data_IF_813193972857
#
_entry.id   IF_813193972857
#
_cell.length_a   1.000
_cell.length_b   1.000
_cell.length_c   1.000
_cell.angle_alpha   90.00
_cell.angle_beta   90.00
_cell.angle_gamma   90.00
#
_symmetry.space_group_name_H-M   'P 1'
#
loop_
_entity.id
_entity.type
_entity.pdbx_description
1 polymer ?
#
# COMPACT_ATOMS: atom_id res chain seq x y z
N UNK A 1 -11.59 -7.10 -3.16
CA UNK A 1 -10.91 -7.09 -1.34
C UNK A 1 -11.57 -7.79 -0.63
N UNK A 2 -11.39 -9.36 0.23
CA UNK A 2 -12.25 -9.85 1.02
C UNK A 2 -12.28 -9.71 1.85
N UNK A 3 -13.23 -9.72 3.25
CA UNK A 3 -13.87 -9.30 4.33
C UNK A 3 -13.86 -10.37 5.38
N UNK A 4 -12.36 -10.49 5.72
CA UNK A 4 -12.67 -11.64 7.31
C UNK A 4 -12.29 -11.38 8.71
N UNK A 5 -13.28 -12.13 9.05
CA UNK A 5 -13.86 -11.69 10.80
C UNK A 5 -12.30 -11.92 11.49
N UNK A 6 -11.87 -10.86 12.18
CA UNK A 6 -10.76 -11.40 13.29
C UNK A 6 -11.70 -11.22 14.78
N UNK A 7 -10.91 -11.98 15.29
CA UNK A 7 -12.11 -12.86 16.86
C UNK A 7 -12.41 -11.87 17.89
N UNK A 8 -12.40 -10.58 17.27
CA UNK A 8 -13.20 -9.73 19.09
C UNK A 8 -14.42 -9.65 18.65
N UNK A 9 -15.37 -10.10 19.60
CA UNK A 9 -16.52 -10.47 19.80
C UNK A 9 -17.38 -8.76 20.78
N UNK A 10 -18.07 -7.93 19.59
CA UNK A 10 -18.46 -7.06 20.70
C UNK A 10 -19.74 -7.74 21.02
N UNK A 11 -20.23 -7.41 22.41
CA UNK A 11 -21.42 -7.82 22.93
C UNK A 11 -22.35 -6.55 22.75
N UNK A 12 -23.56 -6.94 21.87
CA UNK A 12 -24.65 -5.79 22.08
C UNK A 12 -25.80 -6.55 22.88
N UNK A 13 -26.00 -5.29 23.77
CA UNK A 13 -26.75 -5.43 24.63
C UNK A 13 -27.90 -4.64 24.30
N UNK A 14 -29.14 -5.38 23.83
CA UNK A 14 -30.47 -4.51 23.38
C UNK A 14 -31.35 -4.27 24.70
N UNK A 15 -31.57 -3.21 25.02
CA UNK A 15 -32.31 -3.04 26.47
C UNK A 15 -33.50 -3.14 26.08
N UNK A 16 -34.62 -3.14 24.87
CA UNK A 16 -35.72 -3.77 25.10
C UNK A 16 -36.03 -5.02 24.73
N UNK A 17 -34.65 -6.18 24.75
CA UNK A 17 -35.23 -7.62 24.27
C UNK A 17 -34.55 -8.72 25.21
N UNK A 18 -34.08 -8.11 26.16
CA UNK A 18 -32.85 -9.08 27.01
C UNK A 18 -32.04 -9.97 26.21
N UNK A 19 -32.08 -9.70 24.97
CA UNK A 19 -31.32 -10.32 23.75
C UNK A 19 -29.62 -10.00 23.54
N UNK A 20 -28.74 -10.75 24.39
CA UNK A 20 -27.13 -10.55 24.39
C UNK A 20 -26.74 -11.20 22.95
N UNK A 21 -26.38 -10.21 21.80
CA UNK A 21 -25.64 -10.91 20.43
C UNK A 21 -24.43 -10.33 20.73
N UNK A 22 -23.50 -11.47 19.64
CA UNK A 22 -21.97 -11.24 19.56
C UNK A 22 -21.58 -10.56 18.45
N UNK A 23 -21.11 -9.76 17.82
CA UNK A 23 -21.12 -9.41 16.69
C UNK A 23 -19.40 -9.34 16.55
N UNK A 24 -18.65 -10.03 15.22
CA UNK A 24 -17.48 -10.05 14.84
C UNK A 24 -16.52 -8.90 14.37
N UNK A 25 -15.88 -8.06 14.68
CA UNK A 25 -15.04 -7.23 13.98
C UNK A 25 -14.97 -7.49 13.02
N UNK A 26 -14.68 -7.36 11.60
CA UNK A 26 -14.28 -7.69 10.52
C UNK A 26 -13.10 -6.62 9.70
N UNK A 27 -11.95 -7.08 9.32
CA UNK A 27 -10.99 -6.22 8.98
C UNK A 27 -10.64 -6.90 7.67
N UNK A 28 -10.57 -5.47 6.87
CA UNK A 28 -10.03 -5.67 5.30
C UNK A 28 -9.14 -5.18 4.94
N UNK A 29 -8.68 -5.01 4.03
CA UNK A 29 -7.53 -4.39 3.07
C UNK A 29 -5.92 -5.07 3.39
N UNK A 30 -5.29 -4.42 3.99
CA UNK A 30 -4.29 -5.27 4.41
C UNK A 30 -3.42 -6.48 3.75
N UNK A 31 -2.50 -5.18 1.98
CA UNK A 31 -2.56 -6.14 0.82
C UNK A 31 -1.84 -5.60 0.24
N UNK A 32 -0.51 -6.43 0.04
CA UNK A 32 0.38 -5.87 -0.42
C UNK A 32 0.33 -6.56 -1.79
N UNK A 33 0.62 -5.51 -2.81
CA UNK A 33 0.52 -5.52 -4.51
C UNK A 33 1.45 -4.85 -5.07
N UNK A 34 2.30 -5.55 -5.96
CA UNK A 34 3.02 -5.40 -7.04
C UNK A 34 2.42 -4.81 -8.66
N UNK A 35 2.26 -4.06 -8.80
CA UNK A 35 1.77 -3.61 -10.01
C UNK A 35 2.33 -2.68 -11.15
N UNK A 36 2.62 -4.04 -12.07
CA UNK A 36 3.10 -3.70 -13.77
C UNK A 36 3.03 -2.07 -14.25
N UNK A 37 3.97 -1.04 -14.27
CA UNK A 37 3.77 -0.23 -15.16
C UNK A 37 4.17 -0.36 -17.07
N UNK A 38 3.69 0.74 -17.52
CA UNK A 38 3.66 0.72 -18.91
C UNK A 38 5.46 0.61 -20.07
N UNK A 39 6.32 1.18 -18.87
CA UNK A 39 7.60 1.11 -19.39
C UNK A 39 8.34 -0.55 -18.55
N UNK A 40 7.69 -0.90 -18.04
CA UNK A 40 8.02 -2.32 -17.53
C UNK A 40 8.52 -2.55 -15.87
N UNK A 41 8.12 -0.89 -15.45
CA UNK A 41 8.58 -0.62 -14.01
C UNK A 41 7.66 -1.28 -13.47
N UNK A 42 8.24 -1.79 -11.67
CA UNK A 42 6.88 -2.19 -10.74
C UNK A 42 6.98 -1.61 -9.63
N UNK A 43 6.14 -1.20 -9.38
CA UNK A 43 5.53 -0.10 -8.54
C UNK A 43 4.54 -1.55 -7.28
N UNK A 44 5.59 -1.06 -5.70
CA UNK A 44 4.93 -2.27 -4.76
C UNK A 44 4.10 -1.14 -4.05
N UNK A 45 2.93 -1.58 -3.56
CA UNK A 45 1.60 -0.71 -3.02
C UNK A 45 1.73 -1.80 -1.71
N UNK A 46 0.91 -1.42 -0.82
CA UNK A 46 1.00 -2.01 0.52
C UNK A 46 -0.38 -0.66 0.83
N UNK A 47 -1.44 -1.98 1.12
CA UNK A 47 -2.88 -1.40 1.35
C UNK A 47 -2.89 -1.66 2.91
N UNK A 48 -3.56 -0.31 3.67
CA UNK A 48 -3.35 -0.27 5.49
C UNK A 48 -4.72 -1.46 5.60
N UNK A 49 -4.68 -1.98 6.77
CA UNK A 49 -5.78 -2.24 6.95
C UNK A 49 -6.73 -1.87 7.48
N UNK A 50 -8.33 -1.87 6.98
CA UNK A 50 -9.36 -1.54 7.39
C UNK A 50 -10.31 -1.51 8.55
N UNK A 51 -11.30 -1.39 9.33
CA UNK A 51 -11.84 -1.87 10.45
C UNK A 51 -13.05 -0.79 10.43
N UNK A 52 -14.26 -1.57 10.87
CA UNK A 52 -15.51 -0.37 11.19
C UNK A 52 -14.83 0.12 12.65
N UNK A 53 -14.40 0.34 13.57
CA UNK A 53 -14.03 1.09 14.69
C UNK A 53 -12.26 1.60 14.29
N UNK A 54 -11.63 1.36 13.10
CA UNK A 54 -10.47 2.16 13.10
C UNK A 54 -10.17 1.91 11.56
N UNK A 55 -9.53 3.06 11.46
CA UNK A 55 -9.10 3.58 9.66
C UNK A 55 -7.97 3.93 10.15
N UNK A 56 -6.72 3.62 9.30
CA UNK A 56 -5.29 4.14 8.92
C UNK A 56 -5.41 5.45 8.28
N UNK A 57 -4.92 6.67 8.37
CA UNK A 57 -4.68 7.80 7.89
C UNK A 57 -4.76 7.42 5.86
N UNK A 58 -3.64 6.92 6.17
CA UNK A 58 -3.23 6.38 4.44
C UNK A 58 -3.66 5.43 4.40
N UNK A 59 -4.33 5.30 2.74
CA UNK A 59 -5.11 3.94 2.13
C UNK A 59 -4.10 2.94 1.75
N UNK A 60 -3.63 3.51 1.40
CA UNK A 60 -2.07 2.79 1.08
C UNK A 60 -1.05 3.81 1.68
N UNK A 61 0.31 3.14 0.71
CA UNK A 61 1.58 3.38 0.85
C UNK A 61 2.51 2.82 -0.23
N UNK A 62 2.71 3.45 -1.27
CA UNK A 62 4.45 3.52 -2.28
C UNK A 62 5.23 2.84 -1.67
N UNK A 63 5.39 1.91 -1.51
CA UNK A 63 6.82 1.11 -0.73
C UNK A 63 7.74 1.53 -2.10
N UNK A 64 7.79 1.62 -3.09
CA UNK A 64 9.26 1.72 -3.69
C UNK A 64 8.61 1.46 -5.49
N UNK A 65 9.28 2.01 -6.22
CA UNK A 65 9.65 1.49 -7.58
C UNK A 65 10.44 1.36 -8.51
N UNK A 66 10.53 0.10 -9.04
CA UNK A 66 11.54 -1.10 -9.46
C UNK A 66 11.51 -0.42 -10.99
N UNK A 67 12.69 -0.10 -12.15
CA UNK A 67 13.01 0.04 -13.28
C UNK A 67 12.61 -1.45 -14.04
N UNK A 68 12.79 -2.34 -13.24
CA UNK A 68 12.54 -4.21 -14.00
C UNK A 68 12.01 -5.33 -12.56
N UNK A 69 11.25 -6.09 -12.83
CA UNK A 69 11.41 -6.81 -12.07
C UNK A 69 12.64 -7.24 -11.62
N UNK A 70 13.51 -7.85 -12.65
CA UNK A 70 14.79 -8.13 -12.16
C UNK A 70 15.83 -7.38 -11.24
N UNK A 71 15.24 -6.22 -10.94
CA UNK A 71 16.06 -5.58 -9.91
C UNK A 71 14.70 -5.88 -7.99
N UNK A 72 14.10 -6.70 -8.60
CA UNK A 72 13.25 -7.05 -7.20
C UNK A 72 14.47 -8.62 -7.00
N UNK A 73 15.09 -7.91 -6.14
CA UNK A 73 16.41 -9.38 -6.11
C UNK A 73 15.74 -10.06 -4.49
N UNK A 74 16.05 -11.80 -3.94
CA UNK A 74 15.24 -12.29 -3.02
C UNK A 74 15.21 -11.43 -1.65
N UNK A 75 16.83 -10.74 -1.25
CA UNK A 75 17.12 -9.66 -0.50
C UNK A 75 15.68 -8.46 -0.03
N UNK A 76 15.73 -8.16 -1.22
CA UNK A 76 14.62 -6.60 -1.28
C UNK A 76 13.25 -7.70 -1.07
N UNK A 77 13.04 -8.84 -1.79
CA UNK A 77 11.49 -9.25 -1.08
C UNK A 77 11.07 -9.37 0.09
N UNK A 78 12.34 -10.17 0.30
CA UNK A 78 12.48 -10.65 2.06
C UNK A 78 11.90 -9.28 3.06
N UNK A 79 12.76 -8.06 2.20
CA UNK A 79 12.59 -6.62 3.57
C UNK A 79 11.55 -6.62 3.05
N UNK A 80 10.77 -6.40 1.93
CA UNK A 80 9.16 -6.23 1.47
C UNK A 80 8.46 -6.60 2.33
N UNK A 81 8.37 -7.88 2.24
CA UNK A 81 7.00 -8.91 3.14
C UNK A 81 7.43 -8.97 4.61
N UNK A 82 8.70 -8.51 4.78
CA UNK A 82 8.93 -7.99 6.37
C UNK A 82 8.26 -6.97 6.92
N UNK A 83 8.33 -5.92 6.01
CA UNK A 83 8.21 -4.55 6.23
C UNK A 83 6.67 -4.22 5.83
N UNK A 84 5.93 -5.63 5.25
CA UNK A 84 4.93 -5.87 5.09
C UNK A 84 3.71 -6.33 6.05
N UNK A 85 4.43 -7.27 6.77
CA UNK A 85 4.17 -8.02 8.16
C UNK A 85 3.70 -6.65 9.12
N UNK A 86 5.07 -5.80 9.21
CA UNK A 86 5.17 -4.79 10.34
C UNK A 86 3.88 -3.86 10.10
N UNK A 87 3.68 -3.36 8.59
CA UNK A 87 2.46 -2.30 8.16
C UNK A 87 1.17 -2.84 8.39
N UNK A 88 1.48 -4.09 7.99
CA UNK A 88 -0.33 -4.39 8.47
C UNK A 88 -0.54 -4.03 10.11
N UNK A 89 0.37 -4.59 11.06
CA UNK A 89 0.15 -4.68 12.19
C UNK A 89 0.06 -3.28 12.69
N UNK A 90 1.13 -2.11 11.70
CA UNK A 90 0.67 -0.91 12.38
C UNK A 90 -0.76 -0.29 12.60
N UNK A 91 -1.27 -0.76 10.99
CA UNK A 91 -2.57 -0.38 10.54
C UNK A 91 -3.80 -0.89 10.91
N UNK A 92 -3.50 -1.96 11.66
CA UNK A 92 -4.83 -3.05 12.32
C UNK A 92 -5.27 -1.98 13.19
N UNK A 93 -6.31 -2.11 13.99
CA UNK A 93 -6.80 -1.91 14.86
C UNK A 93 -6.21 -2.25 16.11
N UNK A 94 -5.46 -3.09 16.33
CA UNK A 94 -4.73 -4.09 17.39
C UNK A 94 -3.88 -3.42 17.30
N UNK A 95 -3.18 -2.86 16.61
CA UNK A 95 -1.98 -2.14 16.41
C UNK A 95 -0.95 -1.11 17.27
N UNK A 96 -0.10 -1.37 18.09
CA UNK A 96 -0.05 0.04 18.99
C UNK A 96 1.26 0.89 17.69
N UNK A 97 0.76 1.99 16.63
CA UNK A 97 2.01 2.31 16.36
C UNK A 97 2.89 2.82 17.42
N UNK A 98 4.32 2.65 16.85
CA UNK A 98 5.53 3.32 17.79
C UNK A 98 5.58 4.96 17.04
N UNK A 99 6.62 5.70 17.99
CA UNK A 99 7.68 7.08 16.96
C UNK A 99 7.89 6.49 16.02
N UNK A 100 9.25 5.43 16.42
CA UNK A 100 9.65 4.82 15.11
C UNK A 100 8.90 4.41 13.82
N UNK A 101 8.25 3.44 13.92
CA UNK A 101 7.18 3.12 12.86
C UNK A 101 6.66 4.40 12.40
N UNK A 102 6.14 5.62 12.52
CA UNK A 102 5.75 7.08 12.52
C UNK A 102 6.82 7.50 10.96
N UNK A 103 7.66 7.72 11.62
CA UNK A 103 9.05 7.88 10.85
C UNK A 103 9.61 7.45 10.03
N UNK A 104 9.45 5.77 10.27
CA UNK A 104 9.81 4.72 9.09
C UNK A 104 8.98 5.22 8.15
N UNK A 105 7.45 5.20 8.23
CA UNK A 105 6.41 5.31 7.18
C UNK A 105 6.59 6.39 6.76
N UNK A 106 7.06 7.79 7.38
CA UNK A 106 7.52 8.76 6.43
C UNK A 106 8.25 8.74 5.60
N UNK A 107 9.70 8.25 6.02
CA UNK A 107 10.67 8.02 5.07
C UNK A 107 9.88 7.19 4.09
N UNK A 108 9.22 6.26 4.02
CA UNK A 108 8.94 5.66 2.70
C UNK A 108 8.12 6.58 1.66
N UNK A 109 7.25 7.06 2.61
CA UNK A 109 6.58 7.93 1.83
C UNK A 109 7.29 8.95 0.85
N UNK A 110 8.16 9.39 2.05
CA UNK A 110 9.33 10.85 1.01
C UNK A 110 10.19 10.45 0.05
N UNK A 111 10.60 8.76 0.32
CA UNK A 111 11.50 8.08 -1.29
C UNK A 111 10.65 7.89 -1.76
N UNK A 112 9.36 7.39 -2.09
CA UNK A 112 8.60 7.53 -3.30
C UNK A 112 7.87 8.44 -4.17
N UNK A 113 8.08 9.31 -3.33
CA UNK A 113 7.40 10.54 -3.61
C UNK A 113 8.68 11.11 -4.87
N UNK A 114 10.02 11.06 -4.21
CA UNK A 114 10.93 10.95 -5.50
C UNK A 114 11.08 10.21 -6.19
N UNK A 115 11.15 8.61 -5.85
CA UNK A 115 11.25 7.55 -7.21
C UNK A 115 9.87 8.15 -8.23
N UNK A 116 8.59 8.63 -7.82
CA UNK A 116 7.53 9.33 -8.70
C UNK A 116 7.97 9.88 -9.46
N UNK A 117 8.73 10.99 -8.92
CA UNK A 117 8.85 12.65 -9.48
C UNK A 117 10.41 11.90 -10.53
N UNK A 118 11.27 10.85 -10.63
CA UNK A 118 12.33 10.57 -11.31
C UNK A 118 11.31 9.99 -12.48
N UNK A 119 11.01 8.74 -12.84
CA UNK A 119 10.34 8.57 -13.37
C UNK A 119 9.27 9.56 -14.47
N UNK A 120 8.37 10.26 -13.42
CA UNK A 120 7.81 11.10 -14.24
C UNK A 120 8.53 11.66 -15.01
N UNK A 121 9.63 12.39 -14.68
CA UNK A 121 10.42 12.94 -15.86
C UNK A 121 11.19 12.80 -17.06
N UNK A 122 11.17 11.03 -16.75
CA UNK A 122 11.60 10.08 -17.36
C UNK A 122 10.40 9.75 -18.82
N UNK A 123 9.21 10.03 -18.47
CA UNK A 123 7.94 9.35 -19.22
C UNK A 123 8.08 10.50 -20.03
N UNK A 124 8.10 12.10 -19.66
CA UNK A 124 7.72 13.15 -20.16
C UNK A 124 9.12 12.72 -21.57
N UNK A 125 10.36 12.96 -21.22
CA UNK A 125 11.23 12.92 -22.23
C UNK A 125 11.32 11.58 -22.79
N UNK A 126 10.30 10.62 -22.90
CA UNK A 126 9.86 9.84 -23.67
C UNK A 126 8.84 10.41 -24.84
N UNK A 127 8.17 10.58 -24.40
CA UNK A 127 7.06 11.24 -25.01
C UNK A 127 7.27 12.26 -25.96
N UNK A 128 8.62 13.11 -25.63
CA UNK A 128 9.36 14.08 -26.44
C UNK A 128 9.81 13.35 -27.31
N UNK A 129 10.58 12.13 -27.22
CA UNK A 129 11.61 11.47 -28.61
C UNK A 129 10.07 11.21 -29.29
N UNK A 130 9.18 10.68 -28.88
CA UNK A 130 8.23 9.66 -29.65
C UNK A 130 7.60 11.14 -30.66
N UNK A 131 7.42 12.11 -29.97
CA UNK A 131 7.05 13.50 -30.73
C UNK A 131 7.90 13.76 -31.77
N UNK A 132 8.61 13.95 -31.68
CA UNK A 132 9.85 14.29 -32.52
C UNK A 132 9.92 13.41 -33.31
N UNK A 133 10.30 11.89 -32.93
CA UNK A 133 10.06 10.64 -34.23
C UNK A 133 9.22 10.76 -35.20
N UNK A 134 8.24 11.10 -34.48
CA UNK A 134 6.97 11.25 -35.66
C UNK A 134 6.93 12.31 -36.40
N UNK A 135 7.75 13.17 -35.98
CA UNK A 135 7.76 15.02 -36.97
C UNK A 135 9.07 14.72 -37.64
N UNK A 136 10.02 13.98 -37.90
CA UNK A 136 10.82 13.55 -38.89
C UNK A 136 10.16 12.27 -39.60
N UNK A 137 9.51 11.74 -39.50
CA UNK A 137 8.49 10.86 -40.45
C UNK A 137 7.97 11.68 -41.69
N UNK A 138 7.37 12.99 -41.12
CA UNK A 138 6.60 13.27 -42.11
C UNK A 138 7.13 14.75 -42.53
N UNK A 139 8.71 15.27 -42.99
CA UNK A 139 9.79 15.43 -43.71
C UNK A 139 9.89 14.95 -44.37
#
# INVERSE_FOLDING_TARGET
>A
MGKHPMGIINKIKDENTNLSGTELLSEKGGTLSFSQRPQGEVMIILYSCKSEVYNFEDEFIIYGIYSSPNKITSKKLKRIIRFYFKFMYITSFVGKVTYGDRLHIMLIKLRSKFDLLKFGVNMIKVFQSLINLRADIKA
#
